data_IF_407805926198
#
_entry.id   IF_407805926198
#
_cell.length_a   1.000
_cell.length_b   1.000
_cell.length_c   1.000
_cell.angle_alpha   90.00
_cell.angle_beta   90.00
_cell.angle_gamma   90.00
#
_symmetry.space_group_name_H-M   'P 1'
#
loop_
_entity.id
_entity.type
_entity.pdbx_description
1 polymer ?
#
# COMPACT_ATOMS: atom_id res chain seq x y z
N UNK A 1 -51.07 -52.90 -25.89
CA UNK A 1 -49.70 -52.24 -26.40
C UNK A 1 -49.08 -50.71 -26.64
N UNK A 2 -48.59 -50.49 -25.26
CA UNK A 2 -48.52 -48.93 -25.36
C UNK A 2 -46.87 -48.70 -25.18
N UNK A 3 -46.12 -48.21 -26.21
CA UNK A 3 -44.80 -47.95 -26.30
C UNK A 3 -44.35 -47.41 -25.02
N UNK A 4 -43.63 -47.33 -24.16
CA UNK A 4 -43.19 -45.97 -23.44
C UNK A 4 -41.85 -45.45 -23.66
N UNK A 5 -41.42 -44.49 -24.46
CA UNK A 5 -40.40 -43.82 -25.10
C UNK A 5 -39.70 -42.83 -23.85
N UNK A 6 -38.51 -43.76 -23.48
CA UNK A 6 -37.59 -43.49 -22.61
C UNK A 6 -36.82 -42.22 -23.59
N UNK A 7 -37.17 -40.36 -23.15
CA UNK A 7 -36.88 -39.68 -23.63
C UNK A 7 -35.67 -39.55 -22.37
N UNK A 8 -34.05 -40.09 -22.77
CA UNK A 8 -32.78 -39.28 -21.98
C UNK A 8 -32.53 -37.96 -22.51
N UNK A 9 -32.63 -36.81 -21.39
CA UNK A 9 -32.09 -35.81 -21.29
C UNK A 9 -30.83 -35.80 -21.26
N UNK A 10 -30.02 -35.71 -22.27
CA UNK A 10 -28.84 -35.33 -22.09
C UNK A 10 -28.48 -34.09 -21.82
N UNK A 11 -28.09 -33.92 -20.37
CA UNK A 11 -28.11 -32.61 -19.19
C UNK A 11 -26.67 -32.19 -20.23
N UNK A 12 -26.49 -31.86 -21.19
CA UNK A 12 -25.01 -30.98 -21.45
C UNK A 12 -24.57 -30.07 -20.51
N UNK A 13 -24.07 -30.08 -19.32
CA UNK A 13 -22.96 -29.50 -18.46
C UNK A 13 -22.05 -28.72 -19.71
N UNK A 14 -22.86 -27.44 -19.95
CA UNK A 14 -21.63 -26.87 -20.75
C UNK A 14 -20.85 -25.65 -19.59
N UNK A 15 -19.71 -26.86 -19.21
CA UNK A 15 -18.75 -25.80 -17.97
C UNK A 15 -18.77 -24.58 -18.90
N UNK A 16 -19.08 -23.55 -19.01
CA UNK A 16 -18.46 -22.42 -19.07
C UNK A 16 -17.40 -22.00 -18.48
N UNK A 17 -15.92 -22.40 -19.10
CA UNK A 17 -15.06 -21.75 -18.91
C UNK A 17 -14.34 -20.80 -19.40
N UNK A 18 -15.33 -19.53 -18.66
CA UNK A 18 -14.66 -18.41 -18.87
C UNK A 18 -13.72 -17.86 -18.53
N UNK A 19 -12.91 -18.11 -19.47
CA UNK A 19 -11.44 -17.07 -19.91
C UNK A 19 -11.57 -15.94 -19.50
N UNK A 20 -10.86 -15.47 -18.39
CA UNK A 20 -11.35 -14.13 -18.54
C UNK A 20 -10.42 -13.23 -19.45
N UNK A 21 -11.76 -12.79 -20.03
CA UNK A 21 -11.48 -11.69 -21.02
C UNK A 21 -10.33 -11.00 -21.24
N UNK A 22 -9.59 -11.18 -22.03
CA UNK A 22 -7.99 -10.72 -22.37
C UNK A 22 -8.51 -9.58 -23.03
N UNK A 23 -8.76 -8.49 -22.73
CA UNK A 23 -8.70 -7.25 -23.06
C UNK A 23 -7.50 -7.26 -24.31
N UNK A 24 -8.28 -7.14 -25.79
CA UNK A 24 -7.03 -7.48 -26.61
C UNK A 24 -6.24 -6.53 -26.76
N UNK A 25 -5.03 -6.20 -26.25
CA UNK A 25 -3.89 -5.27 -26.17
C UNK A 25 -3.92 -4.45 -25.32
N UNK A 26 -4.19 -4.62 -23.87
CA UNK A 26 -3.57 -3.88 -23.08
C UNK A 26 -3.24 -4.11 -21.93
N UNK A 27 -2.00 -4.10 -20.93
CA UNK A 27 -1.50 -4.25 -19.47
C UNK A 27 -2.26 -3.80 -18.77
N UNK A 28 -2.78 -4.46 -17.58
CA UNK A 28 -3.98 -3.87 -16.44
C UNK A 28 -3.47 -3.56 -15.77
N UNK A 29 -3.21 -2.34 -15.29
CA UNK A 29 -2.61 -2.09 -13.98
C UNK A 29 -3.44 -1.37 -13.06
N UNK A 30 -3.56 -1.94 -11.66
CA UNK A 30 -4.06 -1.92 -10.47
C UNK A 30 -3.62 -1.68 -9.56
N UNK A 31 -3.98 -0.28 -9.14
CA UNK A 31 -3.01 0.33 -8.25
C UNK A 31 -4.15 0.77 -6.52
N UNK A 32 -3.82 0.28 -5.43
CA UNK A 32 -4.62 0.61 -4.05
C UNK A 32 -4.37 2.69 -4.56
N UNK A 33 -5.47 2.65 -4.10
CA UNK A 33 -5.98 4.56 -3.53
C UNK A 33 -4.86 4.62 -2.51
N UNK A 34 -4.38 5.86 -2.29
CA UNK A 34 -3.66 6.27 -1.01
C UNK A 34 -2.25 6.10 -1.61
N UNK A 35 -0.79 6.62 -0.64
CA UNK A 35 0.13 6.79 -1.20
C UNK A 35 1.05 6.09 -2.45
N UNK A 36 0.54 4.88 -2.66
CA UNK A 36 0.88 3.73 -3.81
C UNK A 36 0.93 4.76 -5.19
N UNK A 37 -0.49 5.07 -4.99
CA UNK A 37 -0.81 5.69 -6.40
C UNK A 37 0.58 7.00 -7.19
N UNK A 38 1.04 7.72 -5.61
CA UNK A 38 2.20 8.35 -6.37
C UNK A 38 2.90 8.10 -7.26
N UNK A 39 3.35 6.93 -6.98
CA UNK A 39 4.70 5.90 -7.85
C UNK A 39 4.51 5.90 -9.08
N UNK A 40 2.67 6.11 -9.29
CA UNK A 40 2.31 5.40 -10.90
C UNK A 40 1.80 7.17 -11.52
N UNK A 41 1.83 8.14 -11.15
CA UNK A 41 1.99 9.52 -11.50
C UNK A 41 1.90 9.54 -13.07
N UNK A 42 3.22 9.49 -13.24
CA UNK A 42 3.75 9.69 -14.32
C UNK A 42 2.93 8.50 -15.59
N UNK A 43 2.43 7.30 -15.22
CA UNK A 43 1.95 6.99 -15.87
C UNK A 43 0.45 6.92 -15.83
N UNK A 44 -0.32 7.21 -15.40
CA UNK A 44 -1.41 8.25 -15.48
C UNK A 44 -1.32 9.00 -16.44
N UNK A 45 -0.29 10.07 -16.88
CA UNK A 45 -0.22 10.90 -17.87
C UNK A 45 -0.30 10.77 -18.70
N UNK A 46 1.44 9.52 -18.86
CA UNK A 46 2.02 9.50 -20.03
C UNK A 46 1.34 8.42 -20.85
N UNK A 47 0.58 7.15 -20.25
CA UNK A 47 0.14 5.65 -20.66
C UNK A 47 1.70 5.15 -21.34
N UNK A 48 2.54 4.55 -20.49
CA UNK A 48 3.53 3.96 -21.35
C UNK A 48 2.84 3.05 -22.14
N UNK A 49 3.93 2.48 -23.26
CA UNK A 49 3.60 0.84 -24.21
C UNK A 49 4.88 -0.07 -23.80
N UNK A 50 4.35 -1.11 -23.48
CA UNK A 50 5.65 -2.09 -23.41
C UNK A 50 5.18 -3.59 -24.48
N UNK A 51 5.63 -4.32 -25.39
CA UNK A 51 5.31 -4.92 -26.32
C UNK A 51 4.02 -4.78 -26.79
N UNK A 52 3.46 -3.35 -27.62
CA UNK A 52 2.84 -2.89 -28.47
C UNK A 52 1.83 -2.98 -27.03
N UNK A 53 1.46 -3.05 -26.10
CA UNK A 53 0.34 -2.24 -24.92
C UNK A 53 0.25 -1.60 -24.02
N UNK A 54 -0.53 -0.42 -24.24
CA UNK A 54 -0.49 0.52 -22.91
C UNK A 54 -1.10 -0.21 -21.71
N UNK A 55 0.36 1.20 -20.79
CA UNK A 55 -0.27 0.49 -19.55
C UNK A 55 -1.49 1.22 -18.99
N UNK A 56 -2.56 0.67 -18.52
CA UNK A 56 -3.47 1.27 -18.11
C UNK A 56 -3.54 1.28 -16.39
N UNK A 57 -3.33 2.13 -15.97
CA UNK A 57 -3.53 2.02 -14.65
C UNK A 57 -5.28 2.89 -14.21
N UNK A 58 -5.50 1.72 -12.94
CA UNK A 58 -7.00 1.88 -12.66
C UNK A 58 -6.48 1.81 -11.15
N UNK A 59 -7.59 2.90 -10.14
CA UNK A 59 -7.69 3.01 -9.13
C UNK A 59 -8.65 2.17 -8.40
N UNK A 60 -8.04 1.23 -7.54
CA UNK A 60 -8.59 0.58 -6.52
C UNK A 60 -9.04 1.40 -4.93
N UNK A 61 -10.05 1.40 -4.39
CA UNK A 61 -10.70 1.83 -3.21
C UNK A 61 -10.67 0.99 -2.31
N UNK A 62 -10.28 -0.36 -2.11
CA UNK A 62 -10.19 -1.17 -0.69
C UNK A 62 -9.13 -2.48 -0.97
N UNK A 63 -7.95 -2.80 -0.34
CA UNK A 63 -7.59 -3.80 -0.32
C UNK A 63 -8.50 -4.86 -0.68
N UNK A 64 -9.60 -5.24 0.12
CA UNK A 64 -10.53 -6.52 -0.48
C UNK A 64 -11.09 -6.41 -1.79
N UNK A 65 -11.11 -5.74 -2.43
CA UNK A 65 -11.54 -5.53 -4.25
C UNK A 65 -10.05 -5.55 -4.97
N UNK A 66 -9.09 -5.04 -4.45
CA UNK A 66 -7.45 -5.48 -5.04
C UNK A 66 -7.51 -6.65 -4.68
N UNK A 67 -7.86 -7.30 -3.69
CA UNK A 67 -7.83 -8.90 -3.86
C UNK A 67 -8.81 -10.02 -4.59
N UNK A 68 -9.85 -9.50 -4.68
CA UNK A 68 -10.51 -9.76 -5.70
C UNK A 68 -9.99 -9.85 -6.96
N UNK A 69 -9.97 -8.45 -7.51
CA UNK A 69 -9.46 -8.47 -8.72
C UNK A 69 -7.76 -9.55 -9.10
N UNK A 70 -7.40 -9.59 -8.04
CA UNK A 70 -5.74 -10.86 -8.06
C UNK A 70 -6.63 -11.93 -8.55
N UNK A 71 -7.55 -12.19 -7.63
CA UNK A 71 -8.06 -14.14 -7.50
C UNK A 71 -8.32 -13.89 -8.53
N UNK A 72 -9.47 -12.93 -9.69
CA UNK A 72 -10.38 -13.42 -10.93
C UNK A 72 -9.60 -13.72 -11.67
N UNK A 73 -7.81 -12.55 -11.54
CA UNK A 73 -6.83 -12.61 -12.44
C UNK A 73 -7.17 -11.32 -13.75
N UNK A 74 -8.20 -10.58 -12.90
CA UNK A 74 -8.59 -8.90 -13.77
C UNK A 74 -7.40 -7.73 -13.72
N UNK A 75 -6.05 -8.14 -13.03
CA UNK A 75 -4.72 -7.55 -12.46
C UNK A 75 -3.66 -8.11 -13.50
N UNK A 76 -3.26 -7.41 -14.44
CA UNK A 76 -1.79 -8.09 -14.64
C UNK A 76 -0.79 -7.50 -13.92
N UNK A 77 -0.63 -6.60 -13.37
CA UNK A 77 0.05 -5.63 -12.53
C UNK A 77 -0.93 -4.88 -10.94
N UNK A 78 -0.48 -5.50 -10.11
CA UNK A 78 -1.13 -4.84 -8.45
C UNK A 78 -0.17 -4.44 -7.77
N UNK A 79 -0.79 -3.43 -6.79
CA UNK A 79 0.17 -2.81 -5.96
C UNK A 79 -0.68 -2.65 -4.92
N UNK A 80 -0.14 -3.24 -3.55
CA UNK A 80 -0.78 -3.63 -2.18
C UNK A 80 -0.05 -3.22 -1.43
N UNK A 81 -1.02 -3.17 -0.15
CA UNK A 81 0.20 -3.51 1.12
C UNK A 81 1.15 -5.14 1.01
N UNK A 82 2.45 -4.44 1.44
CA UNK A 82 3.37 -5.79 1.71
C UNK A 82 2.94 -7.26 2.39
N UNK A 83 2.08 -6.82 3.43
CA UNK A 83 1.64 -7.92 4.11
C UNK A 83 0.31 -8.63 3.51
N UNK A 84 -0.63 -7.47 2.83
CA UNK A 84 -1.52 -7.89 1.95
C UNK A 84 -0.94 -9.35 0.70
N UNK A 85 0.16 -8.46 -0.01
CA UNK A 85 0.50 -9.64 -0.95
C UNK A 85 1.32 -11.17 -0.32
N UNK A 86 2.10 -10.67 1.19
CA UNK A 86 2.73 -12.16 1.36
C UNK A 86 1.39 -12.98 1.79
N UNK A 87 0.20 -12.75 2.36
CA UNK A 87 -1.39 -13.60 2.94
C UNK A 87 -1.86 -13.99 1.41
N UNK A 88 -1.73 -13.24 0.27
CA UNK A 88 -2.27 -13.81 -1.27
C UNK A 88 -1.54 -15.17 -1.43
N UNK A 89 -0.02 -14.73 -1.28
CA UNK A 89 0.49 -15.71 -1.96
C UNK A 89 0.59 -16.99 -0.86
N UNK A 90 0.39 -17.08 0.21
CA UNK A 90 -0.12 -18.09 1.25
C UNK A 90 -1.21 -18.77 1.23
N UNK A 91 -2.22 -18.08 0.54
CA UNK A 91 -2.99 -18.42 0.27
C UNK A 91 -3.13 -19.48 -1.31
N UNK A 92 -2.08 -19.05 -2.00
CA UNK A 92 -1.78 -19.92 -3.00
C UNK A 92 -2.35 -19.01 -4.87
N UNK A 93 -2.56 -17.76 -4.35
CA UNK A 93 -2.08 -16.68 -5.45
C UNK A 93 -0.96 -16.86 -5.90
N UNK A 94 -0.49 -17.26 -7.30
CA UNK A 94 0.72 -16.94 -7.90
C UNK A 94 0.71 -16.03 -9.02
N UNK A 95 1.35 -14.61 -8.40
CA UNK A 95 1.90 -13.57 -8.67
C UNK A 95 3.61 -13.37 -8.07
N UNK A 96 4.41 -12.72 -9.31
CA UNK A 96 5.80 -12.47 -8.79
C UNK A 96 6.08 -11.17 -8.07
N UNK A 97 6.90 -10.92 -7.11
CA UNK A 97 6.94 -9.93 -6.47
C UNK A 97 7.77 -9.03 -7.35
N UNK A 98 7.55 -8.25 -7.97
CA UNK A 98 8.68 -7.07 -8.60
C UNK A 98 9.31 -6.08 -7.66
N UNK A 99 9.06 -5.55 -6.92
CA UNK A 99 9.50 -4.73 -6.24
C UNK A 99 8.46 -3.90 -5.03
N UNK A 100 9.43 -2.45 -4.62
CA UNK A 100 8.41 -2.09 -3.58
C UNK A 100 8.99 -0.36 -3.71
N UNK A 101 7.65 0.48 -4.38
CA UNK A 101 7.96 1.72 -4.80
C UNK A 101 7.78 2.45 -3.44
N UNK A 102 7.26 2.16 -2.23
CA UNK A 102 6.90 2.68 -1.35
C UNK A 102 7.75 2.33 0.17
N UNK A 103 8.76 2.93 0.75
CA UNK A 103 9.51 2.87 1.63
C UNK A 103 9.21 3.20 3.33
N UNK A 104 8.22 4.50 3.30
CA UNK A 104 8.33 4.81 4.48
C UNK A 104 6.81 6.05 4.34
N UNK A 105 5.92 5.92 5.49
CA UNK A 105 4.52 6.42 5.21
C UNK A 105 4.45 6.81 6.71
N UNK A 106 4.84 5.93 8.10
CA UNK A 106 3.88 6.02 9.10
C UNK A 106 4.79 6.39 10.53
N UNK A 107 4.65 7.16 10.72
CA UNK A 107 5.44 8.03 11.98
C UNK A 107 4.44 8.03 13.23
N UNK A 108 5.14 7.88 14.73
CA UNK A 108 4.26 8.90 15.13
C UNK A 108 4.64 10.03 16.07
N UNK A 109 3.03 10.79 15.90
CA UNK A 109 3.16 11.99 16.07
C UNK A 109 2.28 12.83 17.55
N UNK A 110 2.66 13.35 18.08
CA UNK A 110 2.18 14.06 19.16
C UNK A 110 2.67 15.61 19.85
N UNK A 111 2.70 15.45 20.47
CA UNK A 111 2.75 16.67 21.42
C UNK A 111 4.08 16.82 22.39
N UNK A 112 4.59 17.38 22.42
CA UNK A 112 6.11 16.99 22.78
C UNK A 112 6.36 17.03 24.36
N UNK A 113 5.34 17.78 24.92
CA UNK A 113 5.53 17.93 26.40
C UNK A 113 4.21 17.33 27.00
N UNK A 114 3.79 16.13 26.14
CA UNK A 114 2.83 15.53 27.22
C UNK A 114 3.02 14.16 27.19
N UNK A 115 4.09 13.96 28.64
CA UNK A 115 3.93 12.65 28.91
C UNK A 115 4.43 11.48 28.55
N UNK A 116 6.21 11.46 28.21
CA UNK A 116 6.42 10.23 28.17
C UNK A 116 7.30 9.81 29.28
N UNK A 117 7.17 10.84 29.75
CA UNK A 117 7.95 10.53 31.61
C UNK A 117 6.99 10.84 32.80
N UNK A 118 6.63 9.57 32.89
CA UNK A 118 5.38 9.72 34.59
C UNK A 118 5.04 8.19 34.45
N UNK A 119 4.75 7.58 35.70
CA UNK A 119 4.35 6.39 36.98
C UNK A 119 2.68 5.91 35.47
N UNK A 120 1.92 7.13 34.69
CA UNK A 120 1.39 6.24 34.09
C UNK A 120 1.93 6.58 32.44
N UNK A 121 1.71 5.54 31.52
CA UNK A 121 2.05 4.76 30.28
C UNK A 121 0.75 5.93 29.54
N UNK A 122 1.66 6.50 28.47
CA UNK A 122 0.51 7.38 27.54
C UNK A 122 -0.23 6.37 26.62
N UNK A 123 -1.13 6.96 26.15
CA UNK A 123 -1.96 6.55 25.46
C UNK A 123 -1.70 6.70 23.94
N UNK A 124 -1.38 5.58 22.84
CA UNK A 124 -1.11 5.68 21.92
C UNK A 124 -2.36 5.25 21.09
N UNK A 125 -3.00 6.52 20.36
CA UNK A 125 -4.05 5.82 18.89
C UNK A 125 -3.37 5.10 17.97
N UNK A 126 -3.95 4.17 17.28
CA UNK A 126 -3.72 2.71 16.54
C UNK A 126 -4.12 2.81 15.28
N UNK A 127 -4.34 2.16 14.18
CA UNK A 127 -5.51 2.42 13.27
C UNK A 127 -4.65 0.77 12.66
N UNK A 128 -5.61 -0.04 12.68
CA UNK A 128 -5.65 -1.32 11.21
C UNK A 128 -4.64 -2.27 12.79
N UNK A 129 -4.98 -2.89 13.58
CA UNK A 129 -4.73 -4.12 14.38
C UNK A 129 -4.34 -5.18 13.22
N UNK A 130 -2.98 -5.76 13.30
CA UNK A 130 -2.87 -7.01 12.95
C UNK A 130 -1.97 -6.37 11.93
N UNK A 131 -2.44 -5.09 11.06
CA UNK A 131 -1.42 -4.82 9.95
C UNK A 131 -0.20 -3.81 10.23
N UNK A 132 0.11 -3.75 8.87
CA UNK A 132 1.95 -2.68 8.93
C UNK A 132 1.54 -1.63 10.18
N UNK A 133 1.23 -1.00 10.33
CA UNK A 133 0.76 0.57 11.30
C UNK A 133 1.09 -0.40 12.54
N UNK A 134 0.41 -1.31 12.94
CA UNK A 134 0.46 -2.10 14.13
C UNK A 134 1.72 -2.92 14.72
N UNK A 135 2.39 -3.65 13.61
CA UNK A 135 3.33 -4.23 13.60
C UNK A 135 4.53 -3.77 13.62
N UNK A 136 4.48 -2.49 12.53
CA UNK A 136 5.87 -1.50 12.98
C UNK A 136 6.19 -0.83 14.19
N UNK A 137 4.79 -0.13 14.79
CA UNK A 137 4.63 0.84 15.93
C UNK A 137 5.01 -0.44 17.09
N UNK A 138 4.46 -1.77 17.26
CA UNK A 138 4.58 -2.69 18.23
C UNK A 138 6.40 -3.24 18.39
N UNK A 139 6.63 -3.18 17.12
CA UNK A 139 8.43 -2.95 16.74
C UNK A 139 9.22 -2.08 17.36
N UNK A 140 8.64 -1.19 16.80
CA UNK A 140 9.14 -0.16 17.41
C UNK A 140 9.41 0.48 18.88
N UNK A 141 8.51 0.23 19.51
CA UNK A 141 8.25 0.53 21.27
C UNK A 141 9.07 -0.70 22.04
N UNK A 142 9.20 -1.90 21.52
CA UNK A 142 9.65 -2.97 21.96
C UNK A 142 11.48 -2.24 21.80
N UNK A 143 11.73 -2.25 21.02
CA UNK A 143 13.14 -1.47 20.49
C UNK A 143 13.86 -0.54 21.20
N UNK A 144 13.00 0.59 21.73
CA UNK A 144 12.82 1.73 22.32
C UNK A 144 12.71 1.49 23.59
N UNK A 145 12.25 0.47 23.82
CA UNK A 145 11.94 0.32 25.32
C UNK A 145 10.72 1.25 25.71
N UNK A 146 10.04 1.82 25.24
CA UNK A 146 9.21 2.92 25.15
C UNK A 146 7.92 2.46 25.19
N UNK A 147 7.59 3.20 26.84
CA UNK A 147 6.13 2.49 27.56
C UNK A 147 4.97 2.70 26.75
N UNK A 148 3.95 2.50 26.12
CA UNK A 148 2.27 3.44 25.34
C UNK A 148 1.43 1.89 25.88
N UNK A 149 0.26 2.81 26.01
CA UNK A 149 -0.57 2.09 26.33
C UNK A 149 -1.49 2.06 24.98
N UNK A 150 -1.52 0.99 23.85
CA UNK A 150 -2.08 1.35 22.28
C UNK A 150 -4.00 1.00 22.75
N UNK A 151 -4.26 1.88 21.59
CA UNK A 151 -6.03 2.08 21.75
C UNK A 151 -5.72 2.14 20.12
N UNK A 152 -6.95 1.11 20.13
CA UNK A 152 -7.31 0.99 18.42
C UNK A 152 -9.24 1.31 18.47
N UNK A 153 -9.19 2.43 18.73
CA UNK A 153 -10.69 2.67 19.06
C UNK A 153 -11.55 3.74 17.84
N UNK A 154 -10.19 4.55 17.18
CA UNK A 154 -10.22 4.73 15.74
C UNK A 154 -10.13 3.63 14.93
N UNK A 155 -10.66 3.37 13.94
CA UNK A 155 -10.58 2.63 12.75
C UNK A 155 -9.61 3.21 11.61
N UNK A 156 -10.19 4.52 11.44
CA UNK A 156 -8.85 4.73 10.15
C UNK A 156 -7.60 6.03 10.75
N UNK A 157 -6.51 6.37 10.29
CA UNK A 157 -6.01 7.36 10.24
C UNK A 157 -6.33 8.57 9.90
N UNK A 158 -7.89 9.18 9.45
CA UNK A 158 -8.83 9.98 9.41
C UNK A 158 -9.07 10.21 10.78
N UNK A 159 -9.68 9.58 10.91
CA UNK A 159 -10.66 9.49 12.43
C UNK A 159 -9.49 9.93 13.69
N UNK A 160 -8.16 9.24 13.53
CA UNK A 160 -7.05 9.79 14.43
C UNK A 160 -6.48 11.08 14.19
N UNK A 161 -6.54 11.25 13.32
CA UNK A 161 -6.01 12.81 12.76
C UNK A 161 -7.36 14.18 13.16
N UNK A 162 -8.21 13.55 13.10
CA UNK A 162 -9.29 14.78 13.67
C UNK A 162 -9.47 14.69 15.16
N UNK A 163 -8.99 13.18 15.46
CA UNK A 163 -9.31 13.42 17.30
C UNK A 163 -8.16 14.22 17.66
N UNK A 164 -6.67 14.13 16.67
CA UNK A 164 -5.23 15.16 17.21
C UNK A 164 -5.98 16.67 17.11
N UNK A 165 -6.56 16.76 16.14
CA UNK A 165 -6.72 18.15 15.71
C UNK A 165 -8.10 19.09 16.54
N UNK A 166 -9.00 17.98 17.17
CA UNK A 166 -9.91 18.74 18.21
C UNK A 166 -9.03 18.19 19.86
N UNK A 167 -8.14 18.07 20.04
CA UNK A 167 -6.90 17.88 21.51
C UNK A 167 -7.38 16.28 22.09
N UNK A 168 -8.19 15.50 21.67
CA UNK A 168 -9.04 14.77 22.02
C UNK A 168 -7.72 13.24 21.98
N UNK A 169 -7.07 14.17 21.37
CA UNK A 169 -6.10 12.77 20.94
C UNK A 169 -4.61 13.45 21.30
N UNK A 170 -3.51 13.07 22.16
CA UNK A 170 -2.21 13.34 22.50
C UNK A 170 -1.21 12.81 21.44
N UNK A 171 -0.97 11.74 21.40
CA UNK A 171 -0.33 10.59 20.92
C UNK A 171 -1.02 9.82 19.78
N UNK A 172 -0.70 9.62 18.42
CA UNK A 172 -1.31 8.84 17.83
C UNK A 172 0.28 8.10 16.70
N UNK A 173 -0.51 7.29 15.91
CA UNK A 173 0.15 6.86 14.69
C UNK A 173 -0.52 7.45 13.65
N UNK A 174 -0.02 8.39 12.29
CA UNK A 174 -0.92 8.52 11.43
C UNK A 174 0.51 8.14 10.20
N UNK A 175 -0.06 7.94 8.74
CA UNK A 175 0.40 7.68 7.37
C UNK A 175 0.43 9.18 7.00
N UNK A 176 1.32 9.26 5.87
CA UNK A 176 0.39 9.99 4.92
C UNK A 176 -0.28 9.97 3.61
N UNK A 177 -1.71 10.62 3.61
CA UNK A 177 -1.14 12.39 3.75
C UNK A 177 -1.67 13.14 4.96
N UNK A 178 -2.12 11.95 6.09
CA UNK A 178 -2.95 12.37 7.04
C UNK A 178 -1.85 13.80 8.10
N UNK A 179 -0.71 12.97 7.88
CA UNK A 179 0.17 13.63 8.96
C UNK A 179 0.55 14.55 8.52
N UNK A 180 0.91 14.94 7.12
CA UNK A 180 1.38 16.43 6.73
C UNK A 180 -0.10 17.62 6.55
N UNK A 181 -1.25 17.03 6.37
CA UNK A 181 -2.64 17.82 6.96
C UNK A 181 -2.74 18.14 8.59
N UNK A 182 -2.19 17.12 9.60
CA UNK A 182 -2.20 17.47 11.15
C UNK A 182 -1.31 18.59 11.31
N UNK A 183 0.12 18.42 10.92
CA UNK A 183 1.52 19.47 11.17
C UNK A 183 0.69 20.51 10.82
N UNK A 184 0.24 20.42 9.31
CA UNK A 184 0.23 22.09 8.89
C UNK A 184 -1.38 22.78 9.42
N UNK A 185 -1.88 21.74 10.15
CA UNK A 185 -3.43 22.72 11.06
C UNK A 185 -3.00 22.97 12.11
N UNK A 186 -1.96 22.03 12.93
CA UNK A 186 -1.73 22.66 14.51
C UNK A 186 -0.16 22.02 14.36
N UNK A 187 0.18 23.49 14.76
CA UNK A 187 1.94 23.31 14.83
C UNK A 187 2.10 22.97 16.30
N UNK A 188 1.83 22.99 17.08
CA UNK A 188 1.78 22.28 18.05
C UNK A 188 2.24 20.81 18.35
N UNK A 189 1.63 20.21 16.89
CA UNK A 189 2.31 18.74 17.02
C UNK A 189 3.02 18.50 16.40
N UNK A 190 4.17 17.37 16.77
CA UNK A 190 5.72 17.23 16.09
C UNK A 190 5.74 14.98 15.54
N UNK A 191 6.59 15.50 14.80
CA UNK A 191 7.21 13.95 14.78
C UNK A 191 7.99 13.54 15.40
N UNK A 192 7.68 12.50 16.80
CA UNK A 192 8.13 12.00 17.69
C UNK A 192 9.11 10.54 17.26
N UNK A 193 8.58 10.18 16.43
CA UNK A 193 9.54 9.18 15.78
C UNK A 193 9.11 8.20 14.02
N UNK A 194 9.74 7.99 13.53
CA UNK A 194 10.11 7.58 11.97
C UNK A 194 9.47 6.24 12.19
N UNK A 195 8.57 5.54 11.91
CA UNK A 195 8.48 3.92 12.33
C UNK A 195 8.67 3.32 11.12
N UNK A 196 9.26 4.01 9.81
CA UNK A 196 9.57 3.21 8.74
C UNK A 196 11.11 2.75 8.90
N UNK A 197 12.10 3.73 9.72
CA UNK A 197 13.35 2.91 9.95
C UNK A 197 13.55 2.17 11.20
N UNK A 198 12.96 0.82 11.70
CA UNK A 198 13.08 0.08 12.81
C UNK A 198 14.54 0.16 13.35
N UNK A 199 14.96 -0.02 12.72
CA UNK A 199 16.45 0.08 12.84
C UNK A 199 17.69 1.24 12.18
N UNK A 200 18.62 1.37 12.73
CA UNK A 200 19.54 2.47 11.71
C UNK A 200 20.60 1.73 10.48
N UNK A 201 20.08 0.71 10.34
CA UNK A 201 21.02 -0.25 9.51
C UNK A 201 19.56 -0.13 7.60
N UNK A 202 18.53 -0.03 8.46
CA UNK A 202 17.66 -0.33 7.42
C UNK A 202 17.23 0.78 6.37
N UNK A 203 17.23 0.79 5.36
CA UNK A 203 16.68 1.23 4.22
C UNK A 203 15.13 1.85 4.44
N UNK A 204 14.66 1.00 5.09
CA UNK A 204 13.01 1.52 5.57
C UNK A 204 12.77 0.64 5.51
N UNK A 205 11.05 0.10 6.08
CA UNK A 205 10.39 -1.13 5.63
C UNK A 205 9.31 -0.97 4.16
N UNK A 206 9.48 -2.09 3.56
CA UNK A 206 8.57 -2.09 2.53
C UNK A 206 6.90 -1.90 2.77
N UNK A 207 6.47 -0.80 2.64
CA UNK A 207 5.19 -0.58 2.68
C UNK A 207 4.47 -1.12 1.50
N UNK A 208 4.56 -1.31 0.37
CA UNK A 208 4.11 -2.04 -0.75
C UNK A 208 4.66 -3.03 -1.44
N UNK A 209 3.97 -3.84 -2.00
CA UNK A 209 4.27 -4.89 -2.83
C UNK A 209 3.47 -4.41 -4.16
N UNK A 210 4.52 -4.56 -5.21
CA UNK A 210 4.38 -4.13 -6.79
C UNK A 210 4.36 -6.13 -6.80
N UNK A 211 2.95 -6.61 -7.58
CA UNK A 211 2.86 -7.76 -8.27
C UNK A 211 3.00 -7.81 -10.03
N UNK A 212 3.34 -9.09 -10.38
CA UNK A 212 3.21 -9.16 -11.83
C UNK A 212 2.46 -10.04 -12.45
N UNK A 213 1.27 -10.44 -12.60
CA UNK A 213 1.06 -12.02 -13.04
C UNK A 213 1.97 -12.75 -14.01
N UNK A 214 2.22 -13.96 -13.79
CA UNK A 214 3.17 -14.73 -14.83
C UNK A 214 3.87 -14.65 -16.13
N UNK A 215 2.50 -14.01 -16.93
CA UNK A 215 2.29 -13.71 -17.82
C UNK A 215 3.33 -12.23 -18.38
N UNK A 216 3.54 -11.68 -17.43
CA UNK A 216 4.87 -10.47 -17.85
C UNK A 216 6.28 -11.04 -17.51
N UNK A 217 6.32 -11.80 -17.06
CA UNK A 217 7.74 -12.23 -16.93
C UNK A 217 8.65 -11.67 -18.27
N UNK A 218 8.62 -11.85 -19.16
CA UNK A 218 9.54 -11.76 -20.07
C UNK A 218 9.53 -10.05 -20.77
N UNK A 219 8.30 -9.17 -20.10
CA UNK A 219 8.22 -7.74 -19.93
C UNK A 219 8.71 -7.22 -18.91
N UNK A 220 9.03 -8.28 -18.13
CA UNK A 220 9.68 -7.31 -16.74
C UNK A 220 10.44 -6.48 -16.50
N UNK A 221 11.99 -6.81 -17.64
CA UNK A 221 13.09 -5.35 -17.06
C UNK A 221 12.20 -4.09 -17.73
N UNK A 222 11.28 -3.82 -18.89
CA UNK A 222 10.74 -2.87 -19.34
C UNK A 222 9.78 -2.20 -18.79
N UNK A 223 9.14 -2.97 -18.10
CA UNK A 223 8.26 -2.57 -16.86
C UNK A 223 8.85 -1.49 -15.41
N UNK A 224 9.75 -2.67 -15.21
CA UNK A 224 11.10 -2.18 -14.06
C UNK A 224 11.73 -1.17 -14.21
N UNK A 225 12.20 -0.77 -15.22
CA UNK A 225 12.84 0.62 -16.40
C UNK A 225 11.73 1.93 -16.31
N UNK A 226 10.43 1.43 -16.42
CA UNK A 226 9.43 2.65 -16.70
C UNK A 226 9.18 2.93 -15.50
N UNK A 227 8.83 2.29 -14.31
CA UNK A 227 8.41 1.97 -12.97
C UNK A 227 9.72 3.13 -11.75
N UNK A 228 10.76 2.77 -12.48
CA UNK A 228 11.74 3.25 -12.24
C UNK A 228 11.76 5.26 -12.34
N UNK A 229 11.71 5.23 -13.69
CA UNK A 229 11.45 6.36 -13.89
C UNK A 229 10.26 7.30 -13.51
N UNK A 230 8.86 6.64 -13.58
CA UNK A 230 7.61 7.35 -12.50
C UNK A 230 7.84 7.55 -11.24
N UNK A 231 8.47 6.72 -10.41
CA UNK A 231 9.19 7.13 -9.27
C UNK A 231 10.31 8.50 -9.19
N UNK A 232 11.14 8.32 -9.92
CA UNK A 232 11.89 9.47 -10.35
C UNK A 232 11.46 10.85 -10.41
N UNK A 233 10.44 10.45 -11.11
CA UNK A 233 9.64 11.67 -11.49
C UNK A 233 8.87 12.47 -10.61
N UNK A 234 7.76 11.39 -9.77
CA UNK A 234 7.28 11.63 -8.60
C UNK A 234 7.97 12.55 -7.50
N UNK A 235 9.32 12.38 -6.96
CA UNK A 235 10.40 12.44 -5.95
C UNK A 235 10.82 14.11 -6.58
N UNK A 236 11.51 14.17 -8.05
CA UNK A 236 12.03 14.75 -8.67
C UNK A 236 11.04 16.19 -8.98
N UNK A 237 10.14 15.85 -9.93
CA UNK A 237 9.04 16.86 -10.07
C UNK A 237 7.51 16.73 -8.93
N UNK A 238 7.75 16.91 -7.50
CA UNK A 238 6.83 16.79 -6.91
C UNK A 238 5.14 17.35 -7.01
N UNK A 239 5.32 18.46 -7.66
CA UNK A 239 4.26 19.46 -7.66
C UNK A 239 3.50 18.46 -8.55
N UNK A 240 4.61 18.82 -10.03
CA UNK A 240 3.72 17.84 -11.38
C UNK A 240 3.06 16.83 -11.06
N UNK A 241 3.45 15.49 -10.34
CA UNK A 241 2.98 14.79 -9.39
C UNK A 241 1.62 14.72 -8.83
N UNK A 242 1.63 15.26 -8.14
CA UNK A 242 0.37 16.07 -6.89
C UNK A 242 -0.55 16.55 -8.13
N UNK A 243 -0.51 17.41 -9.10
CA UNK A 243 -1.14 17.99 -10.23
C UNK A 243 -2.25 17.11 -10.99
N UNK A 244 -1.66 15.96 -10.93
CA UNK A 244 -2.07 14.81 -11.97
C UNK A 244 -2.91 13.80 -10.99
N UNK A 245 -2.50 13.73 -9.97
CA UNK A 245 -3.24 13.00 -8.90
C UNK A 245 -4.44 13.95 -8.25
N UNK A 246 -4.06 14.75 -7.96
CA UNK A 246 -5.88 15.49 -8.12
C UNK A 246 -7.14 15.86 -9.46
N UNK A 247 -6.11 16.04 -10.39
CA UNK A 247 -6.72 16.05 -11.98
C UNK A 247 -7.50 14.73 -12.13
N UNK A 248 -6.63 13.20 -11.59
CA UNK A 248 -7.48 12.37 -11.51
C UNK A 248 -8.17 11.54 -10.44
N UNK A 249 -8.30 12.82 -9.28
CA UNK A 249 -9.63 12.80 -8.18
C UNK A 249 -9.06 11.95 -7.48
N UNK A 250 -7.50 10.97 -7.31
CA UNK A 250 -6.96 10.07 -6.25
C UNK A 250 -6.67 10.86 -5.05
N UNK A 251 -6.58 12.18 -5.28
CA UNK A 251 -6.96 12.91 -3.94
C UNK A 251 -7.32 14.07 -3.99
N UNK A 252 -7.87 14.20 -2.90
CA UNK A 252 -8.36 16.09 -3.06
C UNK A 252 -7.21 17.50 -2.85
N UNK A 253 -7.60 18.27 -3.68
CA UNK A 253 -6.87 19.47 -3.87
C UNK A 253 -6.05 19.91 -2.37
N UNK A 254 -4.97 20.05 -2.08
CA UNK A 254 -4.38 20.19 -1.32
C UNK A 254 -3.99 19.51 -0.41
N UNK A 255 -4.21 17.79 -0.23
CA UNK A 255 -3.79 16.91 0.28
C UNK A 255 -2.70 16.52 0.50
N UNK A 256 -1.62 16.65 -0.38
CA UNK A 256 -0.95 16.40 -0.65
C UNK A 256 0.07 17.67 -0.77
N UNK A 257 1.72 17.36 -0.20
CA UNK A 257 2.80 18.44 -0.42
C UNK A 257 3.75 18.00 -0.85
N UNK A 258 4.66 18.75 -1.27
CA UNK A 258 6.00 17.99 -1.33
C UNK A 258 6.70 17.25 -0.80
N UNK A 259 6.79 17.55 0.63
CA UNK A 259 6.73 17.22 1.56
C UNK A 259 6.25 15.54 1.94
N UNK A 260 5.07 15.80 1.82
CA UNK A 260 4.29 14.48 2.06
C UNK A 260 4.52 13.72 1.00
N UNK A 261 5.30 13.75 -0.05
CA UNK A 261 5.79 13.07 -0.80
C UNK A 261 7.19 12.37 -0.47
N UNK A 262 7.80 13.22 -0.27
CA UNK A 262 9.56 12.80 0.09
C UNK A 262 9.01 12.10 1.23
N UNK A 263 8.40 12.38 2.65
CA UNK A 263 8.16 11.23 3.47
C UNK A 263 7.28 9.67 3.11
N UNK A 264 7.22 9.69 1.81
CA UNK A 264 6.37 8.39 1.40
C UNK A 264 7.45 7.62 1.17
N UNK A 265 8.89 8.38 1.24
CA UNK A 265 10.22 7.76 1.04
C UNK A 265 10.31 7.25 -0.56
N UNK A 266 9.63 7.15 -1.57
CA UNK A 266 9.47 6.69 -3.06
C UNK A 266 10.36 6.29 -3.58
N UNK A 267 11.11 4.98 -3.75
CA UNK A 267 12.35 4.81 -4.33
C UNK A 267 11.75 3.41 -4.85
N UNK A 268 11.97 3.49 -6.26
CA UNK A 268 12.23 1.89 -7.13
C UNK A 268 13.63 1.25 -7.26
N UNK A 269 14.27 1.03 -6.15
CA UNK A 269 15.33 0.61 -6.82
C UNK A 269 14.72 -1.09 -6.82
N UNK A 270 15.73 -1.70 -7.75
CA UNK A 270 15.14 -3.48 -7.58
C UNK A 270 16.29 -3.62 -7.02
N UNK A 271 15.73 -3.67 -5.80
CA UNK A 271 16.60 -4.77 -4.63
C UNK A 271 15.98 -6.31 -4.41
N UNK A 272 16.77 -6.93 -4.93
CA UNK A 272 16.55 -8.66 -4.75
C UNK A 272 15.51 -8.69 -3.77
N UNK A 273 14.62 -9.31 -3.96
CA UNK A 273 13.76 -9.98 -2.47
C UNK A 273 14.90 -10.61 -1.54
N UNK A 274 15.95 -11.22 -1.86
CA UNK A 274 16.94 -11.81 -0.91
C UNK A 274 17.23 -11.05 0.40
N UNK A 275 17.25 -9.75 0.03
CA UNK A 275 18.11 -9.05 1.09
C UNK A 275 16.59 -8.68 2.58
N UNK A 276 15.66 -9.37 1.83
CA UNK A 276 14.37 -8.99 3.35
C UNK A 276 14.00 -10.35 3.67
N UNK A 277 14.92 -11.44 3.63
CA UNK A 277 14.65 -12.60 3.98
C UNK A 277 14.81 -12.66 5.96
N UNK A 278 15.86 -11.70 6.12
CA UNK A 278 16.45 -11.79 7.99
C UNK A 278 15.68 -10.75 8.71
N UNK A 279 14.84 -10.94 8.69
CA UNK A 279 13.73 -11.07 9.67
C UNK A 279 13.76 -12.24 10.92
N UNK A 280 14.22 -12.16 12.18
CA UNK A 280 14.60 -12.87 13.16
C UNK A 280 13.35 -13.91 13.05
N UNK A 281 13.33 -15.10 12.81
CA UNK A 281 12.78 -16.08 13.33
C UNK A 281 12.07 -16.60 14.60
N UNK A 282 11.99 -15.42 15.54
CA UNK A 282 11.64 -15.17 16.52
C UNK A 282 10.16 -14.39 16.07
N UNK A 283 9.74 -13.98 15.34
CA UNK A 283 8.08 -13.18 14.95
C UNK A 283 7.31 -13.93 14.31
N UNK A 284 7.77 -15.02 14.04
CA UNK A 284 6.67 -16.36 13.58
C UNK A 284 5.71 -16.68 14.51
N UNK A 285 5.30 -16.30 15.64
CA UNK A 285 4.55 -17.01 17.01
C UNK A 285 3.67 -15.28 17.34
N UNK A 286 2.94 -15.35 16.40
CA UNK A 286 1.32 -14.46 16.81
C UNK A 286 0.68 -15.21 15.61
#
# INVERSE_FOLDING_TARGET
MTFFRCLCLLLILCCCNSKPKTDGGTIRVSVLRGPSAIAFAHWMEETPVVDDKPLSVRIIDSPDLMQAALIKGEADIAVLPMISAANLYNKGIRYHLAGCPIWGTLYLVGRSDKGISGENKPVLHIFGAGTTPDILTRHYLRQHNTGYTLNYSFTTAQEIMQGLLAGKVDHAVLGEPFLSIALRKDSTLQILADLNRPDSVSSGFAQTAILYAPALKKSQKAIDSLLHLSCRFAVEQPEQAIRILEKEKIFASGMLTPESIERCKIDYSIRSPRKYTSLPATDRAI
#
